data_IF_089012074702
#
_entry.id   IF_089012074702
#
_cell.length_a   1.000
_cell.length_b   1.000
_cell.length_c   1.000
_cell.angle_alpha   90.00
_cell.angle_beta   90.00
_cell.angle_gamma   90.00
#
_symmetry.space_group_name_H-M   'P 1'
#
loop_
_entity.id
_entity.type
_entity.pdbx_description
1 polymer ?
#
# COMPACT_ATOMS: atom_id res chain seq x y z
N UNK A 1 24.57 35.73 11.22
CA UNK A 1 23.36 34.74 11.02
C UNK A 1 24.51 33.60 9.86
N UNK A 2 24.46 32.25 10.03
CA UNK A 2 25.41 31.55 9.08
C UNK A 2 24.59 31.68 7.61
N UNK A 3 25.46 31.44 6.76
CA UNK A 3 24.62 31.40 5.41
C UNK A 3 24.35 30.19 5.08
N UNK A 4 23.17 30.07 5.07
CA UNK A 4 23.00 28.78 4.16
C UNK A 4 22.93 28.98 2.38
N UNK A 5 22.68 27.28 1.93
CA UNK A 5 22.76 27.86 0.20
C UNK A 5 21.37 27.62 0.67
N UNK A 6 20.67 26.77 1.18
CA UNK A 6 18.58 26.72 1.27
C UNK A 6 18.05 26.74 2.40
N UNK A 7 17.11 27.42 2.63
CA UNK A 7 16.29 27.42 3.88
C UNK A 7 15.80 25.69 3.89
N UNK A 8 14.86 25.38 2.81
CA UNK A 8 14.94 23.47 3.13
C UNK A 8 15.53 23.43 2.17
N UNK A 9 16.27 21.98 2.50
CA UNK A 9 16.57 21.12 1.67
C UNK A 9 15.64 19.60 2.44
N UNK A 10 14.98 18.96 0.71
CA UNK A 10 13.98 18.00 1.16
C UNK A 10 14.71 16.84 0.33
N UNK A 11 14.79 15.48 1.04
CA UNK A 11 15.49 14.08 0.47
C UNK A 11 14.27 13.25 0.42
N UNK A 12 14.11 13.17 -0.95
CA UNK A 12 13.09 12.32 -1.14
C UNK A 12 11.66 13.12 -2.16
N UNK A 13 11.61 12.85 -3.53
CA UNK A 13 10.91 13.80 -4.09
C UNK A 13 9.59 13.03 -4.20
N UNK A 14 8.97 11.79 -3.51
CA UNK A 14 7.68 11.47 -3.48
C UNK A 14 6.79 12.52 -3.52
N UNK A 15 5.19 11.89 -2.79
CA UNK A 15 4.39 12.95 -2.26
C UNK A 15 4.69 13.69 -1.55
N UNK A 16 4.93 13.54 -0.02
CA UNK A 16 5.09 14.42 0.74
C UNK A 16 6.24 15.16 0.10
N UNK A 17 7.08 14.95 0.18
CA UNK A 17 8.73 15.81 -0.08
C UNK A 17 8.46 16.84 -1.03
N UNK A 18 7.67 16.34 -2.46
CA UNK A 18 6.94 17.32 -3.36
C UNK A 18 6.31 18.04 -2.94
N UNK A 19 5.09 17.97 -1.85
CA UNK A 19 4.01 18.63 -1.46
C UNK A 19 4.92 19.77 -0.36
N UNK A 20 5.66 19.26 0.41
CA UNK A 20 6.50 20.54 1.11
C UNK A 20 7.45 21.68 0.37
N UNK A 21 8.18 20.74 -0.31
CA UNK A 21 8.89 21.33 -1.22
C UNK A 21 8.51 22.70 -1.72
N UNK A 22 7.17 22.24 -2.36
CA UNK A 22 6.53 22.96 -3.36
C UNK A 22 5.84 24.74 -2.80
N UNK A 23 5.39 23.76 -1.45
CA UNK A 23 4.55 24.51 -0.54
C UNK A 23 5.31 25.97 -0.01
N UNK A 24 6.34 25.30 0.54
CA UNK A 24 7.69 26.27 1.46
C UNK A 24 8.01 27.79 0.35
N UNK A 25 8.85 26.80 -1.09
CA UNK A 25 8.98 28.07 -2.22
C UNK A 25 7.89 28.94 -2.31
N UNK A 26 6.59 28.55 -2.82
CA UNK A 26 5.56 29.23 -3.42
C UNK A 26 5.64 30.40 -1.73
N UNK A 27 5.74 30.18 -0.65
CA UNK A 27 5.59 30.69 0.79
C UNK A 27 6.91 31.71 0.28
N UNK A 28 8.08 31.76 -0.45
CA UNK A 28 9.08 32.54 -0.07
C UNK A 28 10.90 31.84 0.11
N UNK A 29 10.36 30.71 0.50
CA UNK A 29 11.61 30.05 0.72
C UNK A 29 12.69 29.52 -0.41
N UNK A 30 14.02 29.57 -0.13
CA UNK A 30 15.15 28.97 -1.35
C UNK A 30 14.90 27.06 -0.49
N UNK A 31 14.25 26.74 -1.81
CA UNK A 31 13.86 25.33 -2.02
C UNK A 31 15.07 24.39 -2.71
N UNK A 32 15.24 23.58 -1.97
CA UNK A 32 16.01 22.59 -2.99
C UNK A 32 15.39 20.79 -2.73
N UNK A 33 15.39 20.07 -3.49
CA UNK A 33 15.00 18.67 -3.73
C UNK A 33 15.67 17.64 -4.43
N UNK A 34 16.33 16.85 -3.44
CA UNK A 34 16.80 15.65 -4.24
C UNK A 34 16.16 14.29 -4.31
N UNK A 35 15.94 13.56 -5.81
CA UNK A 35 15.10 12.59 -5.76
C UNK A 35 16.30 11.20 -6.32
N UNK A 36 16.52 10.08 -6.28
CA UNK A 36 17.37 9.09 -6.37
C UNK A 36 16.93 8.48 -7.63
N UNK A 37 15.66 8.36 -7.60
CA UNK A 37 14.96 7.25 -8.94
C UNK A 37 14.15 8.60 -9.92
N UNK A 38 13.01 8.48 -9.64
CA UNK A 38 11.59 8.99 -10.40
C UNK A 38 10.77 9.98 -9.51
N UNK A 39 10.60 11.23 -10.33
CA UNK A 39 9.77 11.87 -9.53
C UNK A 39 8.29 11.07 -9.43
N UNK A 40 7.85 11.50 -8.57
CA UNK A 40 6.48 11.36 -7.68
C UNK A 40 6.61 9.93 -7.05
N UNK A 41 7.67 9.31 -6.67
CA UNK A 41 8.18 8.08 -5.51
C UNK A 41 7.37 7.53 -5.92
N UNK A 42 7.47 6.55 -4.72
CA UNK A 42 6.30 5.00 -4.98
C UNK A 42 4.67 4.94 -4.98
N UNK A 43 4.21 6.35 -4.86
CA UNK A 43 2.28 6.24 -5.11
C UNK A 43 2.63 5.98 -6.84
N UNK A 44 3.27 7.31 -7.04
CA UNK A 44 2.99 7.32 -8.63
C UNK A 44 3.87 6.32 -10.17
N UNK A 45 4.94 5.74 -9.07
CA UNK A 45 5.95 5.34 -10.18
C UNK A 45 5.89 3.90 -9.90
N UNK A 46 5.01 3.51 -8.54
CA UNK A 46 5.29 1.69 -8.53
C UNK A 46 4.73 1.69 -7.45
N UNK A 47 3.58 1.96 -7.07
CA UNK A 47 2.42 1.90 -5.96
C UNK A 47 0.80 1.97 -7.01
N UNK A 48 0.73 3.31 -5.78
CA UNK A 48 -1.46 3.66 -5.94
C UNK A 48 -1.43 3.51 -7.47
N UNK A 49 -0.85 4.29 -8.23
CA UNK A 49 -1.37 4.82 -9.93
C UNK A 49 -1.18 3.46 -10.91
N UNK A 50 -0.31 2.67 -10.44
CA UNK A 50 0.10 1.67 -11.61
C UNK A 50 -0.73 0.70 -10.69
N UNK A 51 -0.92 0.18 -10.12
CA UNK A 51 -1.46 -0.74 -9.22
C UNK A 51 -3.22 -0.67 -9.30
N UNK A 52 -3.45 0.32 -9.19
CA UNK A 52 -5.38 0.89 -9.69
C UNK A 52 -5.40 0.68 -11.00
N UNK A 53 -4.74 1.08 -11.98
CA UNK A 53 -4.74 0.82 -13.33
C UNK A 53 -4.57 -0.83 -13.63
N UNK A 54 -3.83 -1.23 -13.08
CA UNK A 54 -3.78 -2.76 -13.05
C UNK A 54 -5.25 -3.29 -12.50
N UNK A 55 -5.87 -2.95 -11.10
CA UNK A 55 -7.12 -3.23 -10.66
C UNK A 55 -8.23 -3.27 -11.66
N UNK A 56 -7.96 -2.02 -12.75
CA UNK A 56 -8.98 -2.03 -13.59
C UNK A 56 -9.05 -2.19 -14.76
N UNK A 57 -7.67 -2.45 -15.15
CA UNK A 57 -7.68 -3.77 -16.01
C UNK A 57 -8.10 -4.94 -16.01
N UNK A 58 -7.54 -5.55 -14.84
CA UNK A 58 -8.59 -7.05 -13.97
C UNK A 58 -9.95 -7.25 -13.80
N UNK A 59 -10.99 -6.00 -13.90
CA UNK A 59 -12.04 -6.20 -13.59
C UNK A 59 -12.80 -6.82 -15.04
N UNK A 60 -12.28 -6.21 -15.91
CA UNK A 60 -12.82 -6.25 -17.42
C UNK A 60 -13.21 -8.17 -17.49
N UNK A 61 -12.72 -8.85 -17.38
CA UNK A 61 -12.61 -10.32 -17.85
C UNK A 61 -13.88 -10.59 -17.16
N UNK A 62 -14.23 -9.82 -15.61
CA UNK A 62 -15.81 -10.31 -14.93
C UNK A 62 -16.94 -9.78 -15.72
N UNK A 63 -16.87 -8.28 -16.23
CA UNK A 63 -17.13 -7.53 -16.83
C UNK A 63 -17.85 -7.76 -18.11
N UNK A 64 -16.63 -8.32 -18.96
CA UNK A 64 -17.17 -9.51 -20.33
C UNK A 64 -18.18 -10.28 -19.98
N UNK A 65 -17.73 -11.58 -18.74
CA UNK A 65 -18.79 -12.37 -17.94
C UNK A 65 -19.99 -11.65 -18.02
N UNK A 66 -19.92 -11.21 -17.34
CA UNK A 66 -21.62 -10.10 -16.58
C UNK A 66 -22.35 -9.43 -17.99
N UNK A 67 -21.63 -9.31 -18.78
CA UNK A 67 -22.23 -8.83 -19.60
C UNK A 67 -23.55 -9.23 -20.45
N UNK A 68 -22.73 -11.03 -20.59
CA UNK A 68 -23.63 -11.70 -21.50
C UNK A 68 -25.10 -12.15 -20.23
N UNK A 69 -24.91 -11.72 -18.97
CA UNK A 69 -26.31 -11.98 -18.20
C UNK A 69 -26.93 -11.34 -18.36
N UNK A 70 -26.56 -9.79 -19.19
CA UNK A 70 -27.17 -8.72 -19.31
C UNK A 70 -27.69 -8.77 -20.82
N UNK A 71 -27.48 -9.40 -21.45
CA UNK A 71 -28.22 -10.03 -22.90
C UNK A 71 -27.22 -9.04 -23.60
N UNK A 72 -25.59 -9.00 -23.37
CA UNK A 72 -24.57 -8.41 -24.56
C UNK A 72 -24.16 -9.47 -25.62
N UNK A 73 -24.01 -9.23 -26.46
CA UNK A 73 -23.22 -10.28 -27.02
C UNK A 73 -21.71 -10.19 -26.85
N UNK A 74 -21.02 -10.67 -25.93
CA UNK A 74 -19.53 -10.04 -25.55
C UNK A 74 -18.34 -10.85 -25.97
N UNK A 75 -17.36 -11.48 -26.97
CA UNK A 75 -16.41 -12.46 -27.21
C UNK A 75 -14.87 -11.41 -26.18
N UNK A 76 -14.97 -12.16 -25.14
CA UNK A 76 -13.67 -12.31 -24.54
C UNK A 76 -12.54 -12.75 -25.47
N UNK A 77 -11.21 -11.59 -25.20
CA UNK A 77 -10.13 -11.98 -26.13
C UNK A 77 -9.07 -12.46 -24.79
N UNK A 78 -8.06 -12.69 -25.22
CA UNK A 78 -6.76 -12.81 -24.13
C UNK A 78 -6.47 -11.48 -23.57
N UNK A 79 -6.01 -11.26 -22.40
CA UNK A 79 -5.11 -9.87 -22.31
C UNK A 79 -4.18 -9.75 -22.69
N UNK A 80 -4.02 -7.87 -23.37
CA UNK A 80 -2.69 -7.95 -24.19
C UNK A 80 -1.55 -7.35 -23.22
N UNK A 81 -0.95 -8.01 -22.55
CA UNK A 81 0.13 -7.36 -21.54
C UNK A 81 0.72 -6.21 -22.00
N UNK A 82 1.24 -7.04 -23.30
CA UNK A 82 2.62 -5.38 -23.74
C UNK A 82 1.84 -4.54 -24.69
N UNK A 83 0.75 -3.80 -24.95
CA UNK A 83 -0.32 -3.12 -24.94
C UNK A 83 -0.48 -2.03 -23.73
N UNK A 84 -1.28 -2.94 -22.85
CA UNK A 84 -1.22 -2.40 -21.33
C UNK A 84 -0.35 -1.70 -20.94
N UNK A 85 1.05 -2.42 -20.79
CA UNK A 85 2.63 -2.14 -20.14
C UNK A 85 3.05 -0.81 -20.96
N UNK A 86 2.76 -0.65 -22.24
CA UNK A 86 3.23 0.30 -23.12
C UNK A 86 2.48 1.56 -22.60
N UNK A 87 1.08 1.44 -22.82
CA UNK A 87 0.08 2.70 -22.29
C UNK A 87 0.79 2.63 -20.26
N UNK A 88 0.65 1.92 -19.91
CA UNK A 88 1.06 2.47 -18.25
C UNK A 88 2.49 2.76 -18.11
N UNK A 89 3.72 2.58 -18.83
CA UNK A 89 4.55 3.73 -19.12
C UNK A 89 4.55 4.76 -19.31
N UNK A 90 3.93 5.04 -20.36
CA UNK A 90 3.83 6.54 -21.07
C UNK A 90 2.94 7.18 -20.54
N UNK A 91 1.89 6.87 -19.43
CA UNK A 91 1.02 7.13 -18.61
C UNK A 91 2.03 7.49 -17.07
N UNK A 92 2.60 6.37 -17.14
CA UNK A 92 3.92 7.37 -15.61
C UNK A 92 5.05 8.06 -15.78
N UNK A 93 5.60 8.07 -16.71
CA UNK A 93 6.46 9.06 -17.58
C UNK A 93 5.60 10.50 -17.67
N UNK A 94 4.49 10.80 -18.57
CA UNK A 94 3.49 11.81 -18.45
C UNK A 94 3.18 12.34 -16.85
N UNK A 95 3.32 11.67 -15.88
CA UNK A 95 2.89 11.87 -14.44
C UNK A 95 3.83 12.59 -13.61
N UNK A 96 5.11 11.70 -13.97
CA UNK A 96 6.43 11.85 -13.36
C UNK A 96 6.90 13.64 -13.85
N UNK A 97 6.76 14.01 -15.44
CA UNK A 97 6.71 15.41 -16.07
C UNK A 97 6.11 16.38 -15.76
N UNK A 98 4.60 15.99 -14.84
CA UNK A 98 4.20 16.90 -14.13
C UNK A 98 4.64 17.35 -12.46
N UNK A 99 5.52 16.18 -12.40
CA UNK A 99 5.58 16.27 -10.46
C UNK A 99 7.35 17.20 -11.12
N UNK A 100 7.90 17.09 -11.96
CA UNK A 100 9.03 17.67 -12.47
C UNK A 100 8.67 19.33 -12.31
N UNK A 101 7.73 19.17 -13.66
CA UNK A 101 7.29 20.96 -14.06
C UNK A 101 6.56 21.70 -12.67
N UNK A 102 5.98 21.08 -11.95
CA UNK A 102 5.11 21.72 -10.50
C UNK A 102 6.92 22.00 -9.32
N UNK A 103 7.36 20.99 -9.47
CA UNK A 103 8.55 21.87 -8.51
C UNK A 103 9.06 22.85 -9.46
N UNK A 104 9.32 22.55 -10.64
CA UNK A 104 10.30 24.08 -11.55
C UNK A 104 9.26 25.08 -11.60
N UNK A 105 7.95 25.28 -11.51
CA UNK A 105 7.27 26.56 -11.75
C UNK A 105 6.95 27.15 -10.43
N UNK A 106 7.17 25.99 -9.27
CA UNK A 106 7.42 26.98 -7.75
C UNK A 106 8.55 27.02 -7.55
N UNK A 107 10.41 27.37 -8.31
CA UNK A 107 11.49 27.47 -8.04
C UNK A 107 12.03 26.58 -6.99
N UNK A 108 11.73 25.27 -6.87
CA UNK A 108 12.60 24.11 -6.50
C UNK A 108 13.66 23.98 -7.24
N UNK A 109 15.33 23.91 -6.56
CA UNK A 109 15.96 23.45 -7.30
C UNK A 109 16.11 22.27 -7.37
N UNK A 110 16.31 21.28 -8.51
CA UNK A 110 16.12 19.58 -8.01
C UNK A 110 17.10 19.42 -8.33
N UNK A 111 17.41 17.72 -7.85
CA UNK A 111 18.72 17.39 -8.13
C UNK A 111 18.47 15.42 -8.19
N UNK A 112 18.64 15.41 -9.62
CA UNK A 112 18.39 13.91 -9.56
C UNK A 112 19.15 12.77 -9.46
N UNK A 113 19.85 12.82 -8.16
CA UNK A 113 20.38 12.35 -7.64
C UNK A 113 20.65 11.46 -6.48
N UNK A 114 21.14 10.63 -5.06
CA UNK A 114 21.00 10.52 -4.07
C UNK A 114 21.62 11.78 -3.10
N UNK A 115 21.23 11.73 -2.35
CA UNK A 115 21.62 12.94 -1.24
C UNK A 115 21.62 12.26 0.39
N UNK A 116 22.89 12.51 1.15
CA UNK A 116 22.84 11.96 2.21
C UNK A 116 23.15 12.95 3.34
N UNK A 117 22.84 13.37 4.71
CA UNK A 117 22.74 13.94 5.75
C UNK A 117 24.27 13.79 6.41
N UNK A 118 24.87 14.76 5.99
CA UNK A 118 26.53 14.99 6.77
C UNK A 118 26.82 15.54 8.22
N UNK A 119 25.83 15.94 8.62
CA UNK A 119 25.67 16.72 10.09
C UNK A 119 24.50 17.46 10.18
N UNK A 120 24.20 18.18 11.21
CA UNK A 120 22.93 18.93 11.67
C UNK A 120 22.16 20.01 10.11
N UNK A 121 23.20 20.21 9.35
CA UNK A 121 23.29 21.30 7.98
C UNK A 121 23.67 21.06 7.05
N UNK A 122 23.95 19.77 7.01
CA UNK A 122 25.16 19.35 5.59
C UNK A 122 24.55 18.14 5.00
N UNK A 123 24.12 18.64 4.17
CA UNK A 123 23.98 17.34 2.78
C UNK A 123 25.46 17.39 1.77
N UNK A 124 25.50 15.95 1.52
CA UNK A 124 25.93 15.48 0.00
C UNK A 124 25.58 14.87 -1.16
N UNK A 125 25.72 14.95 -1.82
CA UNK A 125 24.93 14.74 -3.09
C UNK A 125 26.00 13.23 -3.42
N UNK A 126 25.53 12.45 -4.49
CA UNK A 126 26.24 11.30 -4.94
C UNK A 126 27.41 11.32 -5.88
N UNK A 127 27.65 12.87 -6.41
CA UNK A 127 28.47 13.61 -7.21
C UNK A 127 29.77 14.12 -6.22
N UNK A 128 29.42 14.10 -5.04
CA UNK A 128 30.69 14.69 -3.98
C UNK A 128 30.06 15.89 -3.50
N UNK A 129 28.86 16.65 -3.83
CA UNK A 129 28.77 18.01 -4.03
C UNK A 129 28.07 18.49 -2.40
N UNK A 130 28.96 18.60 -1.65
CA UNK A 130 28.01 19.44 -0.25
C UNK A 130 27.66 20.92 -0.53
N UNK A 131 26.39 20.39 0.38
CA UNK A 131 25.26 21.25 0.10
C UNK A 131 25.04 21.96 1.56
N UNK A 132 24.36 23.08 1.90
CA UNK A 132 23.91 23.59 3.20
C UNK A 132 22.76 23.76 3.41
N UNK A 133 22.03 23.82 4.64
CA UNK A 133 20.49 24.20 4.73
C UNK A 133 20.46 24.30 6.05
N UNK A 134 19.00 25.43 6.39
CA UNK A 134 18.82 25.59 7.76
C UNK A 134 18.28 24.62 8.09
N UNK A 135 17.13 23.84 7.54
CA UNK A 135 16.08 22.86 7.66
C UNK A 135 16.29 21.36 6.47
N UNK A 136 16.07 20.58 6.91
CA UNK A 136 16.49 19.23 6.42
C UNK A 136 15.40 18.32 7.16
N UNK A 137 14.30 18.33 5.72
CA UNK A 137 13.04 17.36 5.45
C UNK A 137 13.25 15.50 4.76
N UNK A 138 13.60 14.78 5.33
CA UNK A 138 13.85 13.63 5.05
C UNK A 138 12.00 12.99 5.23
N UNK A 139 12.01 12.35 3.60
CA UNK A 139 10.66 12.38 2.76
C UNK A 139 11.68 10.95 2.10
N UNK A 140 11.94 10.13 2.57
CA UNK A 140 12.68 9.08 1.48
C UNK A 140 11.74 7.37 1.89
N UNK A 141 10.60 8.03 2.00
CA UNK A 141 9.64 6.52 1.86
C UNK A 141 10.05 5.57 2.27
N UNK A 142 10.10 4.35 1.85
CA UNK A 142 9.71 2.82 2.43
C UNK A 142 10.49 1.90 1.05
N UNK A 143 10.87 0.67 1.03
CA UNK A 143 10.86 -0.16 0.71
C UNK A 143 10.33 -1.54 0.64
N UNK A 144 10.04 -2.31 0.21
CA UNK A 144 9.65 -3.68 0.18
C UNK A 144 10.79 -4.46 0.73
N UNK A 145 10.33 -5.25 1.92
CA UNK A 145 11.30 -6.28 2.95
C UNK A 145 11.10 -7.58 2.12
N UNK A 146 12.23 -8.15 1.25
CA UNK A 146 11.92 -9.54 0.75
C UNK A 146 12.34 -10.97 2.50
N UNK A 147 12.14 -11.37 2.42
CA UNK A 147 12.67 -12.44 3.65
C UNK A 147 14.06 -12.96 3.31
N UNK A 148 14.99 -12.55 4.61
CA UNK A 148 16.61 -13.32 4.39
C UNK A 148 16.21 -14.78 4.67
N UNK A 149 16.68 -15.38 3.61
CA UNK A 149 16.69 -16.94 3.21
C UNK A 149 17.06 -17.38 1.87
N UNK A 150 17.62 -18.14 1.75
CA UNK A 150 18.27 -19.01 0.11
C UNK A 150 17.09 -18.89 -0.72
N UNK A 151 17.63 -18.37 -1.76
CA UNK A 151 16.96 -18.42 -3.09
C UNK A 151 16.23 -17.02 -3.15
N UNK A 152 15.97 -16.18 -2.03
CA UNK A 152 14.70 -14.69 -1.99
C UNK A 152 15.23 -14.28 -3.17
N UNK A 153 16.05 -14.31 -3.54
CA UNK A 153 16.74 -13.23 -4.94
C UNK A 153 15.86 -13.86 -6.29
N UNK A 154 15.60 -14.76 -6.20
CA UNK A 154 14.68 -15.66 -7.24
C UNK A 154 13.16 -14.77 -7.84
N UNK A 155 13.14 -14.46 -6.42
CA UNK A 155 11.74 -13.98 -6.77
C UNK A 155 11.42 -12.63 -6.44
N UNK A 156 10.48 -11.57 -6.96
CA UNK A 156 10.14 -10.52 -7.20
C UNK A 156 9.84 -9.40 -6.11
N UNK A 157 9.52 -8.11 -6.02
CA UNK A 157 8.86 -7.71 -5.31
C UNK A 157 7.96 -6.23 -5.71
N UNK A 158 7.12 -5.60 -5.03
CA UNK A 158 6.17 -4.78 -6.00
C UNK A 158 6.69 -4.06 -6.97
N UNK A 159 7.73 -3.22 -6.28
CA UNK A 159 9.06 -2.86 -7.62
C UNK A 159 8.74 -3.18 -8.86
N UNK A 160 9.08 -4.50 -8.74
CA UNK A 160 9.38 -5.16 -9.78
C UNK A 160 8.48 -5.45 -10.92
N UNK A 161 7.11 -5.79 -10.51
CA UNK A 161 5.72 -6.66 -10.68
C UNK A 161 5.21 -5.70 -11.98
N UNK A 162 5.40 -4.39 -12.12
CA UNK A 162 4.96 -3.42 -13.27
C UNK A 162 5.71 -3.08 -14.13
N UNK A 163 7.02 -4.27 -14.49
CA UNK A 163 8.25 -4.27 -15.01
C UNK A 163 8.33 -5.17 -16.02
N UNK A 164 7.53 -6.35 -15.58
CA UNK A 164 7.09 -8.02 -16.35
C UNK A 164 7.46 -8.05 -17.35
N UNK A 165 8.57 -8.39 -18.38
CA UNK A 165 8.60 -8.73 -19.59
C UNK A 165 6.75 -9.09 -20.83
N UNK A 166 6.56 -9.86 -19.41
CA UNK A 166 5.12 -10.65 -19.71
C UNK A 166 4.51 -11.68 -18.68
N UNK A 167 3.17 -11.92 -19.02
CA UNK A 167 2.62 -12.12 -17.33
C UNK A 167 3.06 -13.71 -17.46
N UNK A 168 2.74 -14.35 -16.12
CA UNK A 168 3.33 -15.37 -15.69
C UNK A 168 1.84 -16.42 -15.95
N UNK A 169 2.38 -17.57 -15.92
CA UNK A 169 0.99 -17.90 -16.65
C UNK A 169 0.89 -19.03 -15.17
N UNK A 170 1.62 -19.14 -13.94
CA UNK A 170 1.46 -19.71 -13.07
C UNK A 170 2.30 -18.64 -11.99
N UNK A 171 1.46 -17.64 -10.72
CA UNK A 171 2.39 -17.24 -9.86
C UNK A 171 2.57 -17.45 -8.63
N UNK A 172 3.26 -17.46 -7.55
CA UNK A 172 3.50 -17.48 -5.86
C UNK A 172 3.30 -16.22 -5.57
N UNK A 173 2.16 -15.82 -4.86
CA UNK A 173 1.92 -14.54 -4.05
C UNK A 173 2.42 -14.94 -2.56
N UNK A 174 3.15 -14.61 -1.59
CA UNK A 174 4.08 -14.93 -0.71
C UNK A 174 3.59 -13.24 0.30
N UNK A 175 2.68 -13.55 1.59
CA UNK A 175 1.91 -12.67 1.88
C UNK A 175 0.63 -12.06 2.33
N UNK A 176 0.02 -11.86 3.29
CA UNK A 176 -1.15 -11.56 3.79
C UNK A 176 -1.93 -10.52 3.81
N UNK A 177 -0.97 -9.44 3.71
CA UNK A 177 -1.20 -7.95 3.47
C UNK A 177 -1.83 -7.70 2.96
N UNK A 178 -2.48 -5.99 2.32
CA UNK A 178 -3.08 -5.31 1.34
C UNK A 178 -2.07 -5.55 -0.12
N UNK A 179 -1.40 -5.56 -0.23
CA UNK A 179 -0.04 -5.41 -1.63
C UNK A 179 -0.78 -6.88 -1.77
N UNK A 180 -0.49 -7.79 -1.23
CA UNK A 180 -0.62 -9.38 -1.49
C UNK A 180 -1.69 -9.55 -1.68
N UNK A 181 -3.01 -9.36 -1.29
CA UNK A 181 -4.29 -9.64 -1.26
C UNK A 181 -4.58 -8.91 -2.91
N UNK A 182 -4.33 -7.26 -2.92
CA UNK A 182 -4.56 -6.86 -4.03
C UNK A 182 -3.64 -7.77 -5.43
N UNK A 183 -2.73 -7.72 -5.31
CA UNK A 183 -1.82 -8.45 -6.84
C UNK A 183 -2.44 -9.83 -7.01
N UNK A 184 -2.99 -10.44 -5.63
CA UNK A 184 -3.56 -11.80 -5.72
C UNK A 184 -4.93 -11.64 -6.94
N UNK A 185 -5.96 -10.68 -6.55
CA UNK A 185 -7.11 -9.97 -7.43
C UNK A 185 -6.16 -9.64 -8.66
N UNK A 186 -5.74 -8.85 -8.48
CA UNK A 186 -5.38 -8.33 -10.34
C UNK A 186 -4.69 -9.50 -11.30
N UNK A 187 -3.75 -9.99 -10.45
CA UNK A 187 -3.14 -11.05 -11.63
C UNK A 187 -4.10 -12.44 -11.91
N UNK A 188 -5.21 -12.61 -10.76
CA UNK A 188 -6.23 -13.19 -11.28
C UNK A 188 -6.98 -13.18 -12.16
N UNK A 189 -7.59 -11.58 -12.21
CA UNK A 189 -8.49 -11.11 -12.76
C UNK A 189 -8.14 -10.61 -14.61
N UNK A 190 -6.31 -10.63 -14.23
CA UNK A 190 -5.72 -10.53 -15.99
C UNK A 190 -5.32 -12.18 -16.61
N UNK A 191 -5.77 -13.19 -15.90
CA UNK A 191 -5.70 -14.78 -16.62
C UNK A 191 -4.90 -15.49 -15.71
N UNK A 192 -3.56 -14.95 -15.05
CA UNK A 192 -2.41 -15.63 -14.00
C UNK A 192 -3.86 -16.75 -13.16
N UNK A 193 -2.67 -17.85 -13.14
CA UNK A 193 -2.91 -18.86 -11.90
C UNK A 193 -2.73 -18.44 -10.59
N UNK A 194 -3.47 -17.95 -9.55
CA UNK A 194 -2.72 -17.48 -8.20
C UNK A 194 -2.78 -18.21 -7.33
N UNK A 195 -1.61 -18.30 -6.84
CA UNK A 195 -1.26 -19.31 -5.44
C UNK A 195 -1.07 -18.08 -4.36
N UNK A 196 -1.76 -18.21 -3.19
CA UNK A 196 -1.19 -17.15 -2.14
C UNK A 196 -1.02 -17.97 -0.97
N UNK A 197 0.32 -18.06 -0.51
CA UNK A 197 0.54 -18.30 1.15
C UNK A 197 0.80 -17.25 1.90
N UNK A 198 0.26 -17.49 2.74
CA UNK A 198 0.35 -16.91 3.92
C UNK A 198 0.49 -17.63 5.08
N UNK A 199 1.07 -16.83 6.30
CA UNK A 199 1.99 -17.40 7.67
C UNK A 199 0.80 -17.64 9.02
N UNK A 200 -0.03 -16.57 8.51
CA UNK A 200 -0.90 -15.65 9.57
C UNK A 200 -2.16 -16.88 9.42
N UNK A 201 -3.08 -17.12 10.22
CA UNK A 201 -4.32 -17.64 10.37
C UNK A 201 -5.45 -16.87 9.17
N UNK A 202 -5.38 -15.93 9.12
CA UNK A 202 -6.30 -14.70 8.16
C UNK A 202 -5.80 -13.73 8.10
N UNK A 203 -6.14 -13.45 6.28
CA UNK A 203 -4.99 -12.54 5.69
C UNK A 203 -5.69 -10.91 6.10
N UNK A 204 -5.05 -9.44 5.96
CA UNK A 204 -5.10 -8.37 5.85
C UNK A 204 -5.51 -8.38 7.80
N UNK A 205 -4.27 -9.18 8.41
CA UNK A 205 -3.91 -8.62 10.20
C UNK A 205 -3.97 -7.19 9.62
N UNK A 206 -4.81 -6.60 11.19
CA UNK A 206 -5.34 -5.56 11.76
C UNK A 206 -6.34 -4.53 11.10
N UNK A 207 -7.11 -5.47 10.45
CA UNK A 207 -8.25 -5.13 9.90
C UNK A 207 -9.39 -5.66 10.83
N UNK A 208 -10.74 -5.04 10.36
CA UNK A 208 -11.86 -6.24 11.55
C UNK A 208 -11.70 -7.46 10.48
N UNK A 209 -12.44 -8.43 11.54
CA UNK A 209 -12.36 -10.09 11.42
C UNK A 209 -13.16 -10.06 10.69
N UNK A 210 -14.61 -10.23 10.64
CA UNK A 210 -15.39 -10.18 9.02
C UNK A 210 -15.67 -10.07 8.17
N UNK A 211 -14.77 -8.83 8.13
CA UNK A 211 -14.26 -8.12 6.62
C UNK A 211 -13.25 -8.51 6.19
N UNK A 212 -12.44 -9.23 6.96
CA UNK A 212 -11.27 -9.83 6.13
C UNK A 212 -11.82 -11.23 5.96
N UNK A 213 -12.65 -12.16 6.68
CA UNK A 213 -13.34 -13.65 6.04
C UNK A 213 -13.99 -13.11 4.94
N UNK A 214 -14.55 -12.05 4.81
CA UNK A 214 -15.76 -11.67 3.69
C UNK A 214 -14.75 -11.39 2.61
N UNK A 215 -13.78 -10.71 2.61
CA UNK A 215 -12.60 -10.73 1.34
C UNK A 215 -12.16 -12.34 1.34
N UNK A 216 -11.12 -12.82 1.82
CA UNK A 216 -10.79 -14.39 2.14
C UNK A 216 -11.89 -15.05 1.04
N UNK A 217 -13.13 -15.38 1.72
CA UNK A 217 -14.21 -16.32 0.35
C UNK A 217 -14.36 -15.15 -0.82
N UNK A 218 -14.39 -14.03 -1.24
CA UNK A 218 -14.55 -13.15 -2.25
C UNK A 218 -13.34 -13.96 -3.19
N UNK A 219 -11.89 -13.29 -2.86
CA UNK A 219 -10.69 -13.73 -3.02
C UNK A 219 -10.73 -15.99 -4.17
N UNK A 220 -11.36 -16.46 -3.31
CA UNK A 220 -11.08 -17.81 -3.30
C UNK A 220 -12.18 -18.14 -4.48
N UNK A 221 -13.59 -17.64 -4.35
CA UNK A 221 -14.59 -17.52 -5.22
C UNK A 221 -14.13 -17.06 -6.72
N UNK A 222 -13.16 -15.74 -6.46
CA UNK A 222 -12.30 -15.13 -7.67
C UNK A 222 -11.56 -16.26 -8.70
N UNK A 223 -10.82 -17.46 -7.81
CA UNK A 223 -10.17 -18.18 -7.94
C UNK A 223 -8.92 -18.30 -7.28
N UNK A 224 -8.42 -17.31 -6.70
CA UNK A 224 -6.88 -17.13 -6.11
C UNK A 224 -6.95 -18.30 -5.03
N UNK A 225 -5.89 -19.50 -5.33
CA UNK A 225 -5.80 -20.49 -4.41
C UNK A 225 -5.12 -19.94 -3.08
N UNK A 226 -5.82 -19.40 -2.24
CA UNK A 226 -5.15 -19.18 -0.66
C UNK A 226 -5.29 -19.81 -0.04
N UNK A 227 -4.12 -20.16 0.44
CA UNK A 227 -3.12 -20.97 1.90
C UNK A 227 -3.20 -20.23 3.04
N UNK A 228 -4.06 -20.39 4.19
CA UNK A 228 -3.19 -19.70 5.60
C UNK A 228 -2.84 -20.60 6.16
N UNK A 229 -1.95 -20.10 7.61
CA UNK A 229 -1.10 -20.83 8.02
C UNK A 229 0.32 -21.80 7.02
N UNK A 230 0.57 -21.23 5.92
CA UNK A 230 1.51 -21.34 5.36
C UNK A 230 2.53 -20.51 4.84
N UNK A 231 3.47 -21.20 5.24
CA UNK A 231 5.17 -19.98 5.08
C UNK A 231 5.71 -20.93 3.99
N UNK A 232 6.90 -20.34 3.47
CA UNK A 232 7.38 -20.72 2.60
C UNK A 232 9.10 -21.25 3.48
N UNK A 233 9.44 -22.24 2.71
CA UNK A 233 10.51 -22.38 3.23
C UNK A 233 11.98 -22.16 2.39
N UNK A 234 11.84 -22.59 1.31
CA UNK A 234 13.28 -22.56 0.20
C UNK A 234 12.29 -22.97 -1.11
N UNK A 235 13.25 -21.79 -2.40
CA UNK A 235 13.36 -21.13 -2.89
C UNK A 235 14.32 -21.89 -4.24
N UNK A 236 14.52 -22.76 -5.55
CA UNK A 236 15.09 -22.88 -6.30
C UNK A 236 15.02 -22.67 -7.49
N UNK A 237 15.81 -21.96 -8.87
CA UNK A 237 15.77 -23.02 -10.02
C UNK A 237 15.08 -23.86 -10.21
N UNK A 238 13.76 -24.18 -11.14
CA UNK A 238 13.40 -25.24 -11.39
C UNK A 238 14.20 -26.03 -11.80
N UNK A 239 15.20 -26.00 -13.08
CA UNK A 239 16.25 -26.72 -13.62
C UNK A 239 17.52 -27.34 -12.32
N UNK A 240 17.35 -26.35 -11.51
CA UNK A 240 18.48 -26.91 -10.24
C UNK A 240 18.30 -27.87 -9.34
N UNK A 241 16.80 -27.77 -9.26
CA UNK A 241 15.92 -29.00 -8.68
C UNK A 241 16.57 -30.19 -8.41
N UNK A 242 16.90 -30.70 -7.84
CA UNK A 242 17.10 -32.63 -7.48
C UNK A 242 16.57 -33.20 -6.48
N UNK A 243 15.24 -33.81 -6.74
CA UNK A 243 14.69 -34.89 -5.97
C UNK A 243 15.51 -35.15 -4.68
N UNK A 244 16.57 -35.63 -5.07
CA UNK A 244 17.69 -37.16 -4.52
C UNK A 244 17.70 -35.84 -3.24
N UNK A 245 18.18 -34.94 -3.44
CA UNK A 245 18.98 -34.08 -2.04
C UNK A 245 17.68 -33.48 -1.05
N UNK A 246 16.30 -33.41 -1.13
CA UNK A 246 15.35 -33.29 -0.92
C UNK A 246 15.30 -33.57 0.73
N UNK A 247 15.33 -34.85 0.92
CA UNK A 247 15.56 -35.85 2.23
C UNK A 247 17.00 -35.61 2.45
N UNK A 248 18.16 -34.71 2.33
CA UNK A 248 18.88 -34.38 3.17
C UNK A 248 18.73 -32.57 4.05
N UNK A 249 19.62 -32.60 4.94
CA UNK A 249 19.22 -31.30 5.75
C UNK A 249 20.08 -30.32 4.70
N UNK A 250 19.20 -28.99 4.92
CA UNK A 250 20.11 -27.67 4.19
C UNK A 250 21.25 -27.64 4.48
N UNK A 251 21.90 -27.84 5.33
CA UNK A 251 23.66 -28.03 6.45
C UNK A 251 24.28 -28.58 5.64
N UNK A 252 23.67 -29.77 5.28
CA UNK A 252 24.78 -31.13 4.92
C UNK A 252 24.27 -31.23 3.20
N UNK A 253 23.88 -30.58 2.03
CA UNK A 253 23.62 -30.60 1.36
C UNK A 253 24.86 -30.10 0.79
N UNK A 254 25.75 -30.82 -0.26
CA UNK A 254 26.72 -30.72 -0.71
C UNK A 254 26.82 -30.14 -2.15
N UNK A 255 26.07 -29.82 -3.09
CA UNK A 255 25.62 -29.32 -3.73
C UNK A 255 25.63 -27.84 -3.93
N UNK A 256 26.59 -27.12 -3.51
CA UNK A 256 26.11 -25.52 -3.72
C UNK A 256 26.27 -24.98 -4.73
N UNK A 257 24.96 -24.42 -4.90
CA UNK A 257 24.12 -23.94 -6.13
C UNK A 257 24.67 -22.48 -5.94
N UNK A 258 25.34 -21.66 -6.49
CA UNK A 258 25.65 -20.37 -6.56
C UNK A 258 24.28 -19.26 -6.46
N UNK A 259 24.26 -18.44 -5.63
CA UNK A 259 22.91 -17.36 -5.52
C UNK A 259 22.90 -16.83 -7.08
N UNK A 260 22.06 -16.58 -7.64
CA UNK A 260 21.60 -15.96 -8.61
C UNK A 260 21.50 -14.76 -8.66
N UNK A 261 23.05 -14.55 -9.43
CA UNK A 261 23.13 -12.42 -10.07
C UNK A 261 22.28 -11.92 -10.87
N UNK A 262 21.49 -12.58 -11.20
CA UNK A 262 20.95 -12.01 -12.76
C UNK A 262 19.55 -11.18 -12.16
N UNK A 263 19.14 -10.16 -13.06
CA UNK A 263 18.40 -9.20 -12.45
C UNK A 263 16.50 -10.25 -11.57
N UNK A 264 15.62 -9.66 -10.76
CA UNK A 264 14.80 -10.42 -10.45
C UNK A 264 13.77 -10.14 -11.53
N UNK A 265 13.09 -11.28 -11.17
CA UNK A 265 11.93 -11.78 -12.09
C UNK A 265 12.68 -12.61 -13.79
N UNK A 266 14.00 -12.46 -13.48
CA UNK A 266 14.39 -13.18 -14.82
C UNK A 266 15.10 -14.38 -15.07
N UNK A 267 14.53 -15.48 -13.80
CA UNK A 267 15.19 -16.88 -12.77
C UNK A 267 14.84 -18.10 -13.95
N UNK A 268 13.72 -17.23 -14.67
CA UNK A 268 12.81 -18.83 -14.82
C UNK A 268 11.84 -19.21 -13.85
N UNK A 269 11.45 -20.83 -14.43
CA UNK A 269 10.44 -21.49 -13.24
C UNK A 269 11.31 -21.72 -12.09
N UNK A 270 10.40 -21.63 -11.09
CA UNK A 270 10.92 -21.04 -9.50
C UNK A 270 10.25 -22.75 -9.25
N UNK A 271 10.97 -23.39 -8.32
CA UNK A 271 10.99 -24.61 -7.44
C UNK A 271 10.68 -24.56 -6.29
N UNK A 272 9.51 -24.56 -5.43
CA UNK A 272 9.31 -23.83 -4.04
C UNK A 272 8.38 -24.90 -3.06
N UNK A 273 9.42 -24.61 -1.72
CA UNK A 273 8.99 -25.33 -1.07
C UNK A 273 8.03 -25.16 0.14
N UNK A 274 6.86 -25.30 0.77
CA UNK A 274 6.27 -24.75 1.47
C UNK A 274 6.75 -25.45 2.69
N UNK A 275 5.73 -24.67 4.37
CA UNK A 275 6.40 -25.24 4.89
C UNK A 275 5.27 -26.17 6.18
N UNK A 276 4.33 -26.44 5.48
CA UNK A 276 3.39 -27.48 5.46
C UNK A 276 3.97 -29.11 4.32
N UNK A 277 4.91 -28.55 3.82
CA UNK A 277 5.30 -29.54 3.09
C UNK A 277 5.11 -29.77 1.40
N UNK A 278 4.25 -28.78 0.66
CA UNK A 278 3.72 -28.91 -0.48
C UNK A 278 4.99 -28.37 -1.21
N UNK A 279 5.32 -28.69 -2.71
CA UNK A 279 6.21 -28.69 -3.52
C UNK A 279 5.67 -28.09 -4.79
N UNK A 280 5.83 -27.26 -5.37
CA UNK A 280 5.29 -27.03 -6.19
C UNK A 280 5.94 -25.81 -7.44
N UNK A 281 5.98 -25.57 -8.55
CA UNK A 281 6.59 -24.89 -10.05
C UNK A 281 5.62 -23.78 -10.03
N UNK A 282 6.85 -22.28 -9.94
CA UNK A 282 5.72 -21.44 -10.37
C UNK A 282 6.67 -20.35 -11.62
N UNK A 283 6.18 -19.74 -12.87
CA UNK A 283 6.92 -18.57 -13.32
C UNK A 283 7.29 -17.57 -12.89
N UNK A 284 6.64 -17.18 -12.07
CA UNK A 284 7.52 -15.92 -10.86
C UNK A 284 6.46 -16.22 -9.41
N UNK A 285 7.62 -15.46 -8.47
CA UNK A 285 7.16 -16.03 -7.16
C UNK A 285 7.40 -13.96 -6.62
N UNK A 286 6.34 -13.47 -5.90
CA UNK A 286 5.86 -12.09 -5.30
C UNK A 286 6.56 -12.35 -3.80
N UNK A 287 7.06 -11.88 -3.43
CA UNK A 287 6.79 -11.05 -2.27
C UNK A 287 6.36 -9.84 -1.33
N UNK A 288 5.36 -10.37 -0.84
CA UNK A 288 4.43 -9.18 -0.38
C UNK A 288 4.34 -8.95 0.96
N UNK A 289 5.61 -8.88 1.88
CA UNK A 289 5.83 -9.68 2.85
C UNK A 289 6.24 -8.44 4.10
N UNK A 290 6.05 -7.55 3.58
CA UNK A 290 5.68 -5.85 4.23
C UNK A 290 6.71 -5.31 3.67
N UNK A 291 7.08 -3.68 4.16
CA UNK A 291 7.65 -2.62 3.78
C UNK A 291 8.55 -2.32 4.89
N UNK A 292 9.57 -1.47 4.81
CA UNK A 292 10.38 -0.92 5.79
C UNK A 292 11.08 0.49 5.56
N UNK A 293 10.91 1.32 6.44
CA UNK A 293 12.07 2.46 6.47
C UNK A 293 13.04 2.65 5.46
N UNK A 294 13.56 3.90 4.32
CA UNK A 294 14.46 3.84 3.63
C UNK A 294 14.96 4.54 4.41
N UNK A 295 16.62 4.09 5.38
CA UNK A 295 17.78 5.26 6.50
C UNK A 295 18.44 4.42 6.14
N UNK A 296 18.77 3.77 5.59
CA UNK A 296 19.86 3.37 5.39
C UNK A 296 21.45 4.22 4.53
N UNK A 297 21.97 4.31 4.95
CA UNK A 297 23.19 4.92 4.36
C UNK A 297 22.86 6.48 3.88
N UNK A 298 21.59 6.76 5.07
CA UNK A 298 21.21 8.23 4.97
C UNK A 298 22.00 9.55 6.00
N UNK A 299 23.11 9.22 6.53
CA UNK A 299 23.73 9.43 7.86
C UNK A 299 23.06 9.99 9.16
N UNK A 300 21.93 10.06 8.98
CA UNK A 300 21.03 10.43 9.97
C UNK A 300 21.22 10.13 11.20
N UNK A 301 21.69 8.96 12.00
CA UNK A 301 22.34 8.50 13.20
C UNK A 301 23.63 9.59 13.71
N UNK A 302 24.29 9.51 12.87
CA UNK A 302 25.47 10.61 12.64
C UNK A 302 25.03 12.13 13.04
N UNK A 303 24.20 12.81 12.09
CA UNK A 303 23.51 13.96 12.31
C UNK A 303 22.75 13.87 13.31
N UNK A 304 22.53 12.76 14.41
CA UNK A 304 22.19 13.18 15.42
C UNK A 304 19.98 12.95 15.97
N UNK A 305 19.68 12.36 14.69
CA UNK A 305 18.46 12.01 14.43
C UNK A 305 18.29 10.12 14.79
N UNK A 306 17.58 10.29 15.85
CA UNK A 306 17.13 8.89 16.31
C UNK A 306 16.69 8.15 15.23
N UNK A 307 17.00 6.52 15.13
CA UNK A 307 16.67 5.42 14.29
C UNK A 307 15.58 4.37 15.24
N UNK A 308 14.69 3.71 15.17
CA UNK A 308 13.45 2.74 15.72
C UNK A 308 14.18 1.97 15.68
N UNK A 309 13.69 0.96 16.02
CA UNK A 309 13.80 -0.64 15.75
C UNK A 309 13.23 -1.28 14.82
N UNK A 310 12.44 -0.54 13.82
CA UNK A 310 11.89 -1.10 12.37
C UNK A 310 12.46 -0.06 11.69
N UNK A 311 13.93 0.38 11.47
CA UNK A 311 14.49 1.21 10.79
C UNK A 311 13.49 3.01 10.75
N UNK A 312 12.43 3.12 10.96
CA UNK A 312 11.87 4.56 11.36
C UNK A 312 12.40 5.33 11.89
N UNK A 313 12.86 6.90 11.16
CA UNK A 313 13.14 7.66 12.13
C UNK A 313 11.83 8.30 13.04
N UNK A 314 12.13 8.39 13.88
CA UNK A 314 12.13 8.73 15.52
C UNK A 314 11.31 10.46 15.33
N UNK A 315 9.83 10.94 15.54
CA UNK A 315 9.76 11.96 15.55
C UNK A 315 8.53 12.32 16.36
N UNK A 316 8.46 13.61 16.51
CA UNK A 316 7.66 14.14 17.49
C UNK A 316 6.15 14.63 16.88
N UNK A 317 5.11 14.97 17.46
CA UNK A 317 3.98 15.06 16.86
C UNK A 317 3.95 16.27 15.61
N UNK A 318 5.11 16.78 15.52
CA UNK A 318 5.14 17.94 14.18
C UNK A 318 6.36 17.55 13.51
N UNK A 319 6.77 16.41 13.42
CA UNK A 319 7.79 15.63 12.54
C UNK A 319 8.92 15.83 12.66
N UNK A 320 9.49 16.52 13.94
CA UNK A 320 10.70 17.16 14.20
C UNK A 320 11.26 15.46 14.84
N UNK A 321 12.56 15.58 14.46
CA UNK A 321 13.62 14.71 15.27
C UNK A 321 14.46 15.39 16.19
N UNK A 322 15.29 14.20 17.05
CA UNK A 322 16.36 14.58 18.01
C UNK A 322 17.09 15.72 17.52
N UNK A 323 17.36 15.53 16.01
CA UNK A 323 18.11 17.09 15.90
C UNK A 323 17.53 18.03 15.02
N UNK A 324 17.66 19.22 16.14
CA UNK A 324 16.59 20.40 16.23
C UNK A 324 16.10 20.90 14.10
N UNK A 325 16.99 20.59 13.87
CA UNK A 325 17.34 21.01 11.71
C UNK A 325 16.70 19.74 11.02
N UNK A 326 16.29 18.76 11.96
CA UNK A 326 16.12 17.58 10.77
C UNK A 326 14.85 17.17 11.01
N UNK A 327 14.07 16.77 10.25
CA UNK A 327 12.73 16.78 10.01
C UNK A 327 12.01 14.99 8.93
N UNK A 328 11.22 14.45 9.32
CA UNK A 328 10.67 13.45 8.96
C UNK A 328 9.39 13.05 8.10
N UNK A 329 8.74 12.67 7.18
CA UNK A 329 7.53 12.84 6.73
C UNK A 329 7.10 11.55 5.94
N UNK A 330 5.92 11.00 6.08
CA UNK A 330 5.87 10.50 5.28
C UNK A 330 6.39 8.29 5.85
N UNK A 331 6.46 7.46 4.99
CA UNK A 331 6.79 6.44 4.93
C UNK A 331 7.83 6.07 5.97
N UNK A 332 9.02 6.73 5.70
CA UNK A 332 10.28 7.06 6.58
C UNK A 332 10.10 6.84 7.96
N UNK A 333 8.57 7.74 8.39
CA UNK A 333 8.63 7.65 10.56
C UNK A 333 7.57 6.34 10.54
N UNK A 334 7.12 5.60 9.47
CA UNK A 334 6.02 4.34 9.56
C UNK A 334 5.33 4.67 11.00
N UNK A 335 4.68 5.73 10.72
CA UNK A 335 3.41 5.91 11.43
C UNK A 335 2.12 5.56 10.49
N UNK A 336 1.40 6.38 9.68
CA UNK A 336 0.32 5.47 8.76
C UNK A 336 0.98 5.66 7.27
N UNK A 337 1.11 4.73 6.71
CA UNK A 337 1.84 4.44 5.17
C UNK A 337 0.80 4.72 4.01
N UNK A 338 0.11 5.72 3.99
CA UNK A 338 -0.47 5.88 3.04
C UNK A 338 -0.39 7.86 2.48
N UNK A 339 -0.08 7.82 1.21
CA UNK A 339 -0.24 9.17 0.58
C UNK A 339 -0.88 10.03 0.91
N UNK A 340 -2.02 10.46 1.10
CA UNK A 340 -2.86 11.73 1.88
C UNK A 340 -2.52 11.66 3.06
N UNK A 341 -1.68 11.43 3.85
CA UNK A 341 -1.14 11.39 5.30
C UNK A 341 0.52 12.02 4.86
N UNK A 342 0.96 11.13 4.34
CA UNK A 342 2.81 12.04 3.99
C UNK A 342 2.19 13.22 3.31
N UNK A 343 1.64 13.77 2.25
CA UNK A 343 0.93 15.17 1.88
C UNK A 343 0.78 15.79 3.15
N UNK A 344 -0.53 15.31 3.83
CA UNK A 344 -1.19 16.15 5.38
C UNK A 344 0.15 16.69 6.18
N UNK A 345 1.43 15.82 6.28
CA UNK A 345 2.39 15.60 7.09
C UNK A 345 3.27 16.92 6.68
N UNK A 346 3.52 17.00 5.20
CA UNK A 346 3.87 17.69 4.12
C UNK A 346 3.61 19.15 4.85
N UNK A 347 2.57 18.93 4.55
CA UNK A 347 1.48 20.84 5.04
C UNK A 347 1.97 21.15 6.58
N UNK A 348 1.41 20.14 7.26
CA UNK A 348 1.82 20.52 8.77
C UNK A 348 2.90 21.25 8.86
N UNK A 349 3.85 20.22 8.18
CA UNK A 349 6.20 21.04 8.68
C UNK A 349 6.03 22.05 7.69
N UNK A 350 5.49 22.36 7.25
CA UNK A 350 5.27 24.10 6.45
C UNK A 350 4.82 24.95 6.90
N UNK A 351 3.77 24.58 7.97
CA UNK A 351 3.28 25.76 8.78
C UNK A 351 3.71 25.28 9.96
N UNK A 352 4.36 24.53 10.40
CA UNK A 352 5.17 25.31 11.63
C UNK A 352 6.18 25.47 11.73
N UNK A 353 7.13 25.19 10.38
CA UNK A 353 8.70 25.65 10.16
C UNK A 353 9.05 27.03 9.18
N UNK A 354 7.97 27.34 8.64
CA UNK A 354 7.92 28.59 7.74
C UNK A 354 6.77 29.55 7.89
N UNK A 355 5.82 29.15 8.58
CA UNK A 355 4.55 29.98 8.50
C UNK A 355 4.49 29.97 10.51
N UNK A 356 5.09 29.68 11.14
CA UNK A 356 5.25 29.80 12.54
C UNK A 356 4.15 29.71 13.35
N UNK A 357 3.55 28.89 12.94
CA UNK A 357 1.94 27.58 13.36
C UNK A 357 2.60 26.67 13.42
N UNK A 358 2.63 26.46 14.88
CA UNK A 358 2.97 25.03 15.01
C UNK A 358 1.88 23.96 14.92
N UNK A 359 2.02 23.23 14.08
CA UNK A 359 0.56 22.58 13.61
C UNK A 359 0.84 20.57 13.65
N UNK A 360 0.12 20.18 14.77
CA UNK A 360 0.36 18.85 14.84
C UNK A 360 -0.52 17.79 14.09
N UNK A 361 0.13 16.87 13.38
CA UNK A 361 -0.79 16.11 12.39
C UNK A 361 -1.67 15.10 13.10
N UNK A 362 -2.81 15.87 12.72
CA UNK A 362 -4.33 14.59 12.88
C UNK A 362 -4.27 12.98 12.19
N UNK A 363 -3.53 11.99 12.63
CA UNK A 363 -3.76 11.17 12.40
C UNK A 363 -4.65 9.91 13.05
N UNK A 364 -5.36 10.33 13.72
CA UNK A 364 -7.21 9.51 14.13
C UNK A 364 -7.51 9.62 12.89
N UNK A 365 -8.69 8.67 12.59
CA UNK A 365 -10.00 8.40 12.02
C UNK A 365 -9.56 8.57 10.26
N UNK A 366 -8.54 7.90 9.99
CA UNK A 366 -8.13 8.07 8.50
C UNK A 366 -8.61 6.73 7.85
N UNK A 367 -9.89 7.34 6.51
CA UNK A 367 -10.30 6.60 5.77
C UNK A 367 -9.54 6.18 5.24
N UNK A 368 -9.85 4.40 4.89
CA UNK A 368 -8.44 3.34 4.31
C UNK A 368 -9.07 2.75 3.25
N UNK A 369 -8.71 1.87 2.00
CA UNK A 369 -8.95 1.51 1.09
C UNK A 369 -8.08 0.08 0.87
N UNK A 370 -8.88 -1.07 0.96
CA UNK A 370 -7.92 -1.90 0.32
C UNK A 370 -8.45 -2.40 -1.62
N UNK A 371 -7.77 -2.19 -1.99
CA UNK A 371 -8.15 -2.52 -3.52
C UNK A 371 -8.24 -3.99 -3.85
N UNK A 372 -8.89 -4.86 -3.18
CA UNK A 372 -8.87 -6.65 -3.53
C UNK A 372 -10.12 -6.21 -3.97
N UNK A 373 -10.99 -7.55 -4.81
CA UNK A 373 -12.17 -7.91 -5.21
C UNK A 373 -12.43 -8.99 -4.75
N UNK A 374 -13.54 -9.39 -3.75
CA UNK A 374 -14.07 -7.06 -3.70
C UNK A 374 -13.32 -5.85 -3.10
N UNK A 375 -13.56 -4.67 -3.20
CA UNK A 375 -13.00 -3.82 -2.50
C UNK A 375 -13.39 -3.58 -0.55
N UNK A 376 -12.36 -3.43 -0.18
CA UNK A 376 -12.56 -3.00 1.04
C UNK A 376 -12.08 -1.21 1.41
N UNK A 377 -13.73 -0.90 2.17
CA UNK A 377 -13.31 0.44 2.70
C UNK A 377 -13.64 0.49 4.26
N UNK A 378 -12.39 1.18 5.04
CA UNK A 378 -12.65 1.30 6.12
C UNK A 378 -12.47 2.37 6.69
N UNK A 379 -12.81 2.88 7.62
CA UNK A 379 -12.68 4.13 8.84
C UNK A 379 -13.05 3.80 10.25
N UNK A 380 -11.95 3.99 11.31
CA UNK A 380 -12.12 3.94 12.78
C UNK A 380 -11.69 2.38 13.06
N UNK A 381 -12.51 2.26 14.42
CA UNK A 381 -12.07 1.15 14.96
C UNK A 381 -12.62 -0.33 14.75
N UNK A 382 -11.72 -1.85 14.56
CA UNK A 382 -12.33 -2.81 14.24
C UNK A 382 -13.60 -2.63 15.08
N UNK A 383 -14.38 -4.24 15.14
CA UNK A 383 -14.96 -4.44 16.67
C UNK A 383 -14.66 -4.94 17.70
N UNK A 384 -13.44 -5.49 17.29
CA UNK A 384 -12.21 -6.18 18.69
C UNK A 384 -11.84 -4.89 19.35
N UNK A 385 -10.83 -3.78 18.77
CA UNK A 385 -11.02 -2.66 19.06
C UNK A 385 -11.26 -2.13 20.25
N UNK A 386 -12.60 -1.73 19.34
CA UNK A 386 -13.90 -1.05 20.28
C UNK A 386 -14.54 -1.93 21.58
N UNK A 387 -14.31 -3.14 21.32
CA UNK A 387 -14.80 -4.46 22.81
C UNK A 387 -13.77 -3.89 23.64
N UNK A 388 -12.28 -4.01 22.76
CA UNK A 388 -11.21 -3.92 24.49
C UNK A 388 -11.65 -2.34 25.29
N UNK A 389 -12.23 -1.54 24.66
CA UNK A 389 -12.28 0.36 25.04
C UNK A 389 -13.57 0.14 25.64
N UNK A 390 -14.57 -0.29 25.31
CA UNK A 390 -15.96 0.24 25.68
C UNK A 390 -17.28 -0.83 25.11
N UNK A 391 -18.34 -0.83 25.91
CA UNK A 391 -19.10 -1.44 25.48
C UNK A 391 -20.11 -0.86 23.82
N UNK A 392 -20.43 -1.50 22.88
CA UNK A 392 -20.45 -1.61 21.41
C UNK A 392 -21.57 -1.95 21.35
N UNK A 393 -22.70 -2.17 19.96
CA UNK A 393 -23.74 -2.25 19.46
C UNK A 393 -22.75 -2.27 17.90
N UNK A 394 -23.25 -3.20 17.65
CA UNK A 394 -22.72 -4.05 16.02
C UNK A 394 -23.87 -3.95 15.40
N UNK A 395 -23.91 -2.72 14.01
CA UNK A 395 -24.65 -3.15 13.12
C UNK A 395 -24.15 -3.50 11.74
N UNK A 396 -24.85 -5.04 10.89
CA UNK A 396 -24.32 -5.35 9.99
C UNK A 396 -25.35 -5.72 9.14
N UNK A 397 -24.95 -5.77 7.93
CA UNK A 397 -25.72 -6.46 6.73
C UNK A 397 -24.84 -7.53 5.91
N UNK A 398 -25.07 -8.64 5.23
CA UNK A 398 -24.36 -9.13 4.49
C UNK A 398 -26.09 -9.77 3.42
N UNK A 399 -25.64 -9.07 1.81
CA UNK A 399 -26.42 -9.31 1.04
C UNK A 399 -25.83 -9.36 -0.22
N UNK A 400 -26.39 -10.20 -1.49
CA UNK A 400 -26.02 -9.97 -2.90
C UNK A 400 -26.83 -8.53 -3.52
N UNK A 401 -25.63 -7.77 -3.74
CA UNK A 401 -25.93 -6.66 -4.66
C UNK A 401 -26.78 -6.60 -6.02
N UNK A 402 -27.82 -5.68 -6.40
CA UNK A 402 -28.71 -6.32 -7.25
C UNK A 402 -28.20 -6.66 -8.68
N UNK A 403 -26.92 -6.01 -8.95
CA UNK A 403 -26.56 -6.39 -10.38
C UNK A 403 -26.03 -7.77 -9.97
N UNK A 404 -24.83 -8.32 -8.97
CA UNK A 404 -24.55 -9.33 -8.72
C UNK A 404 -25.73 -10.43 -8.58
N UNK A 405 -26.76 -10.50 -8.20
CA UNK A 405 -27.78 -11.15 -8.17
C UNK A 405 -28.42 -11.45 -9.21
N UNK A 406 -28.87 -10.07 -9.98
CA UNK A 406 -29.53 -10.67 -11.53
C UNK A 406 -28.20 -11.72 -12.20
N UNK A 407 -27.17 -10.94 -12.03
CA UNK A 407 -26.43 -11.49 -12.92
C UNK A 407 -25.93 -13.47 -12.55
N UNK A 408 -26.73 -13.57 -11.11
CA UNK A 408 -26.34 -15.26 -10.89
C UNK A 408 -25.73 -15.33 -9.88
N UNK A 409 -24.68 -14.81 -9.45
CA UNK A 409 -23.21 -14.58 -9.06
C UNK A 409 -23.33 -14.73 -7.46
N UNK A 410 -22.78 -15.35 -6.50
CA UNK A 410 -22.92 -15.60 -5.38
C UNK A 410 -22.05 -14.11 -4.29
N UNK A 411 -22.16 -12.95 -5.17
CA UNK A 411 -20.81 -12.28 -4.38
C UNK A 411 -21.60 -11.35 -3.58
N UNK A 412 -21.03 -11.28 -2.46
CA UNK A 412 -21.79 -10.77 -1.07
C UNK A 412 -20.79 -9.75 -0.69
N UNK A 413 -21.96 -8.46 -0.30
CA UNK A 413 -21.59 -7.27 0.23
C UNK A 413 -21.42 -7.45 1.79
N UNK A 414 -20.93 -6.45 2.15
CA UNK A 414 -20.78 -6.52 3.59
C UNK A 414 -20.56 -5.42 3.99
N UNK A 415 -21.66 -4.50 4.72
CA UNK A 415 -21.44 -3.07 5.50
C UNK A 415 -21.75 -3.12 7.14
N UNK A 416 -20.82 -2.69 7.80
CA UNK A 416 -21.13 -3.02 9.23
C UNK A 416 -20.51 -1.50 9.60
N UNK A 417 -21.22 -1.07 10.41
CA UNK A 417 -21.13 0.45 11.81
C UNK A 417 -20.76 -0.21 13.29
N UNK A 418 -20.35 0.08 14.07
CA UNK A 418 -19.74 -0.35 15.42
C UNK A 418 -20.04 1.32 16.14
N UNK A 419 -20.53 1.40 17.24
CA UNK A 419 -21.24 1.73 17.70
C UNK A 419 -21.45 1.83 19.42
N UNK A 420 -20.91 2.84 19.61
CA UNK A 420 -20.54 3.47 20.87
C UNK A 420 -22.13 2.89 22.46
N UNK A 421 -21.83 1.99 22.98
CA UNK A 421 -23.91 2.08 24.02
C UNK A 421 -23.63 3.37 24.50
N UNK A 422 -22.63 4.23 24.87
CA UNK A 422 -22.74 5.39 25.68
C UNK A 422 -22.84 6.36 25.28
N UNK A 423 -22.30 6.56 24.15
CA UNK A 423 -22.66 7.94 23.37
C UNK A 423 -22.93 7.94 22.09
N UNK A 424 -23.78 6.63 21.54
CA UNK A 424 -24.42 6.54 20.18
C UNK A 424 -23.24 6.84 18.94
N UNK A 425 -22.13 7.17 19.00
CA UNK A 425 -21.44 7.62 18.63
C UNK A 425 -20.55 6.75 17.66
N UNK A 426 -20.98 6.53 16.03
CA UNK A 426 -20.15 5.53 15.03
C UNK A 426 -18.90 5.64 15.15
N UNK A 427 -17.95 4.38 15.82
CA UNK A 427 -16.30 4.51 16.37
C UNK A 427 -15.81 3.65 14.78
N UNK A 428 -16.53 2.83 13.90
CA UNK A 428 -16.17 2.46 13.08
C UNK A 428 -17.32 2.39 12.18
N UNK A 429 -16.65 1.84 10.43
CA UNK A 429 -17.34 1.62 9.41
C UNK A 429 -16.30 0.91 8.75
N UNK A 430 -17.10 -0.40 8.27
CA UNK A 430 -16.19 -1.52 7.42
C UNK A 430 -17.66 -1.46 6.04
N UNK A 431 -16.56 -1.78 5.40
CA UNK A 431 -17.14 -1.99 3.52
C UNK A 431 -16.64 -2.71 2.92
N UNK A 432 -17.34 -3.96 2.58
CA UNK A 432 -17.29 -4.96 1.51
C UNK A 432 -17.65 -5.09 0.07
N UNK A 433 -17.45 -4.13 -0.79
CA UNK A 433 -18.20 -4.16 -1.63
C UNK A 433 -17.44 -3.70 -2.96
N UNK A 434 -18.12 -3.71 -4.57
CA UNK A 434 -17.50 -3.20 -5.31
C UNK A 434 -17.69 -1.85 -4.96
N UNK A 435 -16.35 -0.70 -5.39
CA UNK A 435 -16.62 0.70 -4.95
C UNK A 435 -16.46 1.13 -3.59
N UNK A 436 -15.85 0.04 -2.78
CA UNK A 436 -16.27 0.68 -1.15
C UNK A 436 -15.07 1.72 -1.07
N UNK A 437 -14.23 1.80 -1.76
CA UNK A 437 -13.17 2.98 -1.71
C UNK A 437 -14.05 3.96 -1.71
N UNK A 438 -14.86 4.36 -2.63
CA UNK A 438 -15.11 5.61 -3.00
C UNK A 438 -16.51 5.53 -1.58
N UNK A 439 -17.31 4.72 -1.19
CA UNK A 439 -17.96 5.08 -0.37
C UNK A 439 -17.53 5.24 0.93
N UNK A 440 -16.16 4.80 1.29
CA UNK A 440 -15.65 4.91 2.95
C UNK A 440 -15.45 6.24 2.78
N UNK A 441 -14.79 6.76 1.44
CA UNK A 441 -14.16 8.29 1.75
C UNK A 441 -15.39 9.27 1.94
N UNK A 442 -16.44 9.36 1.77
CA UNK A 442 -17.95 9.69 2.30
C UNK A 442 -18.44 9.42 3.55
N UNK A 443 -18.39 8.16 4.11
CA UNK A 443 -18.67 7.68 5.64
C UNK A 443 -17.86 8.27 6.30
N UNK A 444 -16.20 8.14 5.85
CA UNK A 444 -15.26 8.87 7.05
C UNK A 444 -15.40 10.11 7.12
N UNK A 445 -16.36 11.05 6.35
CA UNK A 445 -16.66 12.29 6.76
C UNK A 445 -17.47 12.24 7.60
N UNK A 446 -18.29 11.48 7.52
CA UNK A 446 -19.37 11.73 9.35
C UNK A 446 -18.96 10.60 10.34
N UNK A 447 -18.55 9.90 10.15
CA UNK A 447 -17.23 9.38 10.94
C UNK A 447 -16.33 10.11 11.93
N UNK A 448 -15.49 10.94 11.30
CA UNK A 448 -14.46 12.11 11.49
C UNK A 448 -15.42 13.28 12.51
N UNK A 449 -16.54 13.48 12.36
CA UNK A 449 -17.35 14.57 12.70
C UNK A 449 -17.69 14.10 13.71
N UNK A 450 -17.77 12.81 14.38
CA UNK A 450 -18.14 12.29 15.44
C UNK A 450 -19.82 11.88 15.48
N UNK A 451 -20.14 11.75 13.83
CA UNK A 451 -21.55 10.83 13.66
C UNK A 451 -22.54 10.12 14.83
N UNK A 452 -23.52 9.81 15.17
CA UNK A 452 -23.86 9.32 15.85
C UNK A 452 -24.97 7.94 15.01
N UNK A 453 -24.94 6.85 15.55
CA UNK A 453 -25.92 6.09 15.05
C UNK A 453 -27.36 6.82 14.35
N UNK A 454 -27.91 7.46 15.48
CA UNK A 454 -29.22 8.51 14.95
C UNK A 454 -29.14 9.30 13.80
N UNK A 455 -27.98 9.98 13.87
CA UNK A 455 -27.52 10.32 12.57
C UNK A 455 -27.48 9.57 11.32
N UNK A 456 -27.06 9.05 10.99
CA UNK A 456 -27.08 7.95 10.16
C UNK A 456 -28.15 7.46 9.60
N UNK A 457 -29.26 6.71 10.51
CA UNK A 457 -30.71 6.87 10.30
C UNK A 457 -31.47 8.05 10.28
N UNK A 458 -31.18 9.00 10.30
CA UNK A 458 -32.30 9.98 10.14
C UNK A 458 -32.09 10.61 8.68
N UNK A 459 -30.98 10.26 7.85
CA UNK A 459 -30.75 10.74 6.54
C UNK A 459 -31.29 9.58 5.43
N UNK A 460 -31.87 10.48 4.84
CA UNK A 460 -33.17 9.29 3.67
C UNK A 460 -32.23 9.11 2.82
N UNK A 461 -32.46 7.37 2.71
CA UNK A 461 -31.58 6.48 1.67
C UNK A 461 -31.80 6.57 0.10
N UNK A 462 -30.95 6.87 -0.71
CA UNK A 462 -30.48 7.09 -1.61
C UNK A 462 -31.10 5.50 -2.47
N UNK A 463 -32.03 5.32 -3.14
CA UNK A 463 -33.03 3.96 -3.51
C UNK A 463 -33.15 4.06 -4.91
N UNK A 464 -32.46 2.93 -6.38
CA UNK A 464 -32.09 2.00 -5.48
C UNK A 464 -30.26 1.87 -5.11
N UNK A 465 -29.81 1.61 -4.25
CA UNK A 465 -27.89 1.86 -4.25
C UNK A 465 -27.51 0.82 -3.03
N UNK A 466 -26.16 0.12 -3.05
CA UNK A 466 -26.16 -0.66 -2.24
C UNK A 466 -25.57 -0.31 -0.76
N UNK A 467 -25.03 1.55 -0.65
CA UNK A 467 -24.92 2.30 0.52
C UNK A 467 -25.76 2.62 0.78
N UNK A 468 -27.02 2.59 0.50
CA UNK A 468 -28.52 2.85 1.40
C UNK A 468 -28.25 1.94 2.99
N UNK A 469 -27.69 0.82 2.82
CA UNK A 469 -27.94 0.21 3.72
C UNK A 469 -26.80 0.78 5.10
N UNK A 470 -26.05 1.34 4.89
CA UNK A 470 -25.69 2.18 5.77
C UNK A 470 -26.68 2.75 6.85
N UNK A 471 -27.86 3.58 6.35
CA UNK A 471 -28.97 4.16 7.25
C UNK A 471 -30.06 3.44 7.25
N UNK A 472 -30.49 1.77 6.79
CA UNK A 472 -31.33 1.05 7.07
C UNK A 472 -31.35 0.30 7.97
N UNK A 473 -30.14 0.12 8.29
CA UNK A 473 -29.50 -0.97 9.67
C UNK A 473 -29.80 -1.01 11.18
N UNK A 474 -31.62 -0.88 11.23
CA UNK A 474 -32.28 -0.31 12.44
C UNK A 474 -31.77 -1.09 13.81
N UNK A 475 -31.59 -2.15 13.88
CA UNK A 475 -31.35 -3.32 14.87
C UNK A 475 -30.27 -3.94 14.87
N UNK A 476 -29.64 -3.73 15.95
CA UNK A 476 -28.16 -4.41 15.94
C UNK A 476 -27.88 -5.92 16.36
N UNK A 477 -27.65 -6.52 14.87
CA UNK A 477 -26.74 -7.63 15.13
C UNK A 477 -26.57 -8.40 16.23
N UNK A 478 -25.96 -7.52 17.17
CA UNK A 478 -25.20 -8.38 18.46
C UNK A 478 -25.16 -6.74 19.40
N UNK A 479 -24.70 -7.17 20.55
CA UNK A 479 -23.92 -6.56 21.55
C UNK A 479 -23.23 -7.00 22.06
N UNK A 480 -21.94 -5.97 22.30
CA UNK A 480 -20.63 -6.26 22.95
C UNK A 480 -20.15 -5.84 24.05
#
# INVERSE_FOLDING_TARGET
MADFDYDLFVIGGGSGGTRAARVAAAGGARVALAEEDRYGGTCVIRGCVPKKLMVFASTYSEAFAEARDYGWEVTSGAFQWDGFKTKLEGELDRLEGIYQRLLDNSGVERFSQRAIVTGAHGIELADGTAKTAKTILVATGGHPVVPDMPGAELGITSNEIFHLDELPKKMLIIGGGYIACEFAGIMTGLGVEVCQWYRGAQILRGFDDEARGAIADGMRRRGVDLHTGTNIMELKRAAEHDPDMDSVPIKDRTNYVPPYEGPRGKAGPIWVKSTTGAEMVFDQVLFATGRTPNTDGLGLASAGAEIGRRGEVIVDEYSRTAAPSIYAIGDVTNRIQLTPVAIREGMAFVETVFNDTPTPVDHDLVPSAVFTQPEFGTVGMTEEEARDQEAVEIYATSFRAMRQAFAGKDERVLMKLIVSQATRKVLGCHIVADGAGEMIQLAGIAVKMGATKEDFDRVCAVHPTMSEELVTMKTPVRTA
#
